data_IF_686788786915
#
_entry.id   IF_686788786915
#
_cell.length_a   1.000
_cell.length_b   1.000
_cell.length_c   1.000
_cell.angle_alpha   90.00
_cell.angle_beta   90.00
_cell.angle_gamma   90.00
#
_symmetry.space_group_name_H-M   'P 1'
#
loop_
_entity.id
_entity.type
_entity.pdbx_description
1 polymer ?
#
# COMPACT_ATOMS: atom_id res chain seq x y z
N UNK A 1 80.66 24.06 36.25
CA UNK A 1 80.68 24.63 34.83
C UNK A 1 80.42 24.18 33.84
N UNK A 2 78.47 23.89 33.66
CA UNK A 2 77.92 23.94 32.26
C UNK A 2 76.64 23.58 32.16
N UNK A 3 76.37 24.99 31.13
CA UNK A 3 75.02 24.79 31.59
C UNK A 3 73.68 24.54 30.50
N UNK A 4 72.42 24.14 31.29
CA UNK A 4 70.97 23.48 30.81
C UNK A 4 70.80 24.39 29.63
N UNK A 5 70.73 23.30 28.88
CA UNK A 5 69.46 24.03 27.58
C UNK A 5 67.95 23.12 27.75
N UNK A 6 67.43 23.92 27.86
CA UNK A 6 66.09 23.70 27.69
C UNK A 6 65.38 24.15 26.64
N UNK A 7 64.89 22.83 26.18
CA UNK A 7 64.40 22.61 24.48
C UNK A 7 62.94 22.78 24.91
N UNK A 8 62.10 23.78 24.47
CA UNK A 8 60.25 23.53 24.61
C UNK A 8 60.11 23.16 23.12
N UNK A 9 59.21 21.70 23.85
CA UNK A 9 58.54 21.27 22.64
C UNK A 9 57.56 22.23 22.79
N UNK A 10 57.09 22.78 21.43
CA UNK A 10 56.24 23.56 20.71
C UNK A 10 54.92 22.23 20.08
N UNK A 11 53.91 22.39 21.21
CA UNK A 11 52.65 21.55 21.04
C UNK A 11 51.99 22.24 20.16
N UNK A 12 51.66 21.35 18.90
CA UNK A 12 51.13 21.35 17.53
C UNK A 12 49.31 21.72 17.90
N UNK A 13 48.66 22.53 17.40
CA UNK A 13 47.43 22.93 17.54
C UNK A 13 46.34 21.76 17.01
N UNK A 14 45.84 20.88 18.10
CA UNK A 14 44.89 19.49 17.63
C UNK A 14 43.71 20.41 17.14
N UNK A 15 43.34 20.17 15.29
CA UNK A 15 42.28 20.20 14.79
C UNK A 15 41.30 19.21 14.94
N UNK A 16 39.72 20.52 15.06
CA UNK A 16 38.81 19.89 15.88
C UNK A 16 38.20 19.05 14.93
N UNK A 17 37.88 17.95 15.56
CA UNK A 17 37.20 16.68 14.91
C UNK A 17 36.12 17.31 14.26
N UNK A 18 35.26 17.74 12.85
CA UNK A 18 34.12 17.80 12.69
C UNK A 18 33.79 16.20 12.81
N UNK A 19 32.97 15.84 14.08
CA UNK A 19 31.57 15.24 14.03
C UNK A 19 30.73 15.58 13.67
N UNK A 20 30.99 14.77 11.76
CA UNK A 20 29.64 14.23 11.14
C UNK A 20 28.05 13.81 11.92
N UNK A 21 27.09 14.82 11.70
CA UNK A 21 26.31 14.32 12.68
C UNK A 21 25.69 13.42 11.12
N UNK A 22 25.84 12.38 11.40
CA UNK A 22 24.39 11.58 10.77
C UNK A 22 23.25 11.60 11.06
N UNK A 23 22.74 12.41 10.40
CA UNK A 23 21.33 12.17 10.18
C UNK A 23 20.77 11.28 10.24
N UNK A 24 20.49 10.24 11.11
CA UNK A 24 19.60 9.22 10.82
C UNK A 24 18.42 9.69 9.96
N UNK A 25 18.64 9.11 8.95
CA UNK A 25 16.76 9.04 8.16
C UNK A 25 15.87 8.79 8.93
N UNK A 26 15.41 8.83 9.70
CA UNK A 26 14.04 8.46 10.29
C UNK A 26 13.26 8.15 9.64
N UNK A 27 12.82 6.51 9.52
CA UNK A 27 12.08 6.37 8.46
C UNK A 27 10.84 7.23 8.05
N UNK A 28 10.36 7.81 6.86
CA UNK A 28 8.97 8.69 6.50
C UNK A 28 8.21 7.74 6.37
N UNK A 29 7.83 6.93 6.74
CA UNK A 29 6.95 5.75 7.04
C UNK A 29 5.32 6.50 7.53
N UNK A 30 6.05 7.38 8.36
CA UNK A 30 5.09 8.61 9.18
C UNK A 30 4.38 9.23 8.19
N UNK A 31 5.38 9.85 7.33
CA UNK A 31 4.61 10.57 6.67
C UNK A 31 3.74 10.41 5.32
N UNK A 32 4.09 9.40 4.62
CA UNK A 32 2.77 8.80 4.04
C UNK A 32 1.30 8.40 4.33
N UNK A 33 1.98 7.85 6.00
CA UNK A 33 0.37 7.96 6.36
C UNK A 33 -0.07 8.62 6.87
N UNK A 34 0.29 9.65 7.41
CA UNK A 34 0.15 11.08 7.69
C UNK A 34 -0.67 11.79 6.80
N UNK A 35 0.21 11.87 5.18
CA UNK A 35 -0.34 12.33 4.39
C UNK A 35 -1.93 11.84 3.80
N UNK A 36 -2.02 10.46 4.14
CA UNK A 36 -2.88 9.27 3.34
C UNK A 36 -4.41 10.23 4.41
N UNK A 37 -4.10 10.11 5.87
CA UNK A 37 -5.11 10.81 6.76
C UNK A 37 -5.57 11.95 6.25
N UNK A 38 -5.06 12.90 6.15
CA UNK A 38 -5.06 14.19 5.38
C UNK A 38 -5.78 14.30 4.20
N UNK A 39 -5.71 13.50 3.37
CA UNK A 39 -6.02 13.59 2.49
C UNK A 39 -7.96 12.70 2.66
N UNK A 40 -7.92 11.55 3.25
CA UNK A 40 -9.22 10.82 3.80
C UNK A 40 -9.98 12.39 4.31
N UNK A 41 -9.46 12.93 5.19
CA UNK A 41 -10.15 13.91 6.16
C UNK A 41 -10.61 15.32 4.90
N UNK A 42 -9.93 15.53 3.67
CA UNK A 42 -10.48 16.69 2.93
C UNK A 42 -11.41 15.92 2.05
N UNK A 43 -11.30 14.41 2.07
CA UNK A 43 -12.07 13.71 1.03
C UNK A 43 -13.62 13.71 1.86
N UNK A 44 -13.84 13.45 3.22
CA UNK A 44 -14.96 13.98 4.09
C UNK A 44 -15.20 15.35 4.38
N UNK A 45 -14.61 16.08 4.54
CA UNK A 45 -15.14 17.36 4.83
C UNK A 45 -15.73 18.41 3.87
N UNK A 46 -14.63 18.00 2.40
CA UNK A 46 -14.87 18.88 1.01
C UNK A 46 -15.17 18.65 -0.14
N UNK A 47 -15.81 17.17 -0.29
CA UNK A 47 -16.64 16.73 -1.25
C UNK A 47 -15.73 16.63 -2.11
N UNK A 48 -16.02 15.84 -3.34
CA UNK A 48 -15.18 15.71 -4.68
C UNK A 48 -14.33 16.30 -5.16
N UNK A 49 -14.74 17.90 -5.08
CA UNK A 49 -14.43 18.76 -6.11
C UNK A 49 -13.10 19.73 -5.15
N UNK A 50 -12.76 19.23 -4.29
CA UNK A 50 -11.69 19.75 -3.19
C UNK A 50 -9.93 18.16 -3.72
N UNK A 51 -10.82 17.25 -3.54
CA UNK A 51 -9.75 16.29 -4.09
C UNK A 51 -9.04 16.58 -4.76
N UNK A 52 -9.33 16.90 -6.10
CA UNK A 52 -8.65 17.26 -7.27
C UNK A 52 -7.50 17.93 -7.27
N UNK A 53 -7.37 18.94 -5.86
CA UNK A 53 -5.92 19.67 -6.19
C UNK A 53 -5.01 19.20 -5.10
N UNK A 54 -5.83 18.50 -3.75
CA UNK A 54 -4.80 17.81 -3.07
C UNK A 54 -4.43 16.50 -3.65
N UNK A 55 -5.03 15.97 -4.09
CA UNK A 55 -4.71 14.57 -4.70
C UNK A 55 -3.23 14.62 -5.51
N UNK A 56 -3.88 15.34 -6.39
CA UNK A 56 -2.60 15.88 -7.52
C UNK A 56 -1.29 16.17 -7.62
N UNK A 57 -1.23 16.50 -6.13
CA UNK A 57 0.46 17.04 -5.86
C UNK A 57 0.53 15.57 -4.93
N UNK A 58 0.40 15.39 -4.10
CA UNK A 58 0.59 14.20 -2.94
C UNK A 58 0.62 12.84 -3.62
N UNK A 59 0.01 12.55 -4.65
CA UNK A 59 -0.33 10.90 -5.09
C UNK A 59 0.19 10.85 -6.48
N UNK A 60 0.99 12.28 -7.41
CA UNK A 60 1.45 11.85 -8.84
C UNK A 60 2.58 10.68 -8.73
N UNK A 61 2.89 9.75 -7.92
CA UNK A 61 4.03 9.49 -7.68
C UNK A 61 3.58 7.63 -7.17
N UNK A 62 2.49 7.57 -7.02
CA UNK A 62 1.76 6.22 -6.30
C UNK A 62 0.65 5.81 -6.95
N UNK A 63 0.51 4.64 -7.82
CA UNK A 63 -0.62 3.89 -7.58
C UNK A 63 -1.62 3.82 -6.81
N UNK A 64 -2.09 4.77 -6.12
CA UNK A 64 -3.69 4.73 -4.94
C UNK A 64 -4.87 4.59 -5.75
N UNK A 65 -5.20 2.99 -5.07
CA UNK A 65 -6.51 3.08 -5.51
C UNK A 65 -7.47 2.95 -4.13
N UNK A 66 -8.93 3.76 -4.13
CA UNK A 66 -9.58 3.83 -2.88
C UNK A 66 -10.94 3.37 -3.36
N UNK A 67 -11.41 2.23 -2.79
CA UNK A 67 -12.90 1.55 -2.89
C UNK A 67 -13.33 2.08 -1.63
N UNK A 68 -14.76 2.63 -1.68
CA UNK A 68 -15.56 2.47 -0.95
C UNK A 68 -16.86 1.15 -0.60
N UNK A 69 -16.72 0.59 0.59
CA UNK A 69 -17.87 -0.24 0.94
C UNK A 69 -19.08 -0.32 0.69
N UNK A 70 -19.69 -1.03 -0.22
CA UNK A 70 -21.23 -0.94 -0.41
C UNK A 70 -21.44 -0.36 -1.54
N UNK A 71 -20.47 0.38 -2.33
CA UNK A 71 -20.50 1.00 -3.25
C UNK A 71 -19.80 0.84 -4.64
N UNK A 72 -20.22 0.93 -6.12
CA UNK A 72 -19.35 0.45 -6.71
C UNK A 72 -18.50 1.74 -7.36
N UNK A 73 -18.71 3.22 -6.57
CA UNK A 73 -17.82 4.23 -7.03
C UNK A 73 -16.63 4.06 -6.58
N UNK A 74 -15.29 4.03 -6.99
CA UNK A 74 -14.09 3.99 -6.69
C UNK A 74 -13.40 5.67 -7.04
N UNK A 75 -11.82 5.25 -6.66
CA UNK A 75 -10.96 6.46 -6.86
C UNK A 75 -10.03 5.62 -7.18
N UNK A 76 -9.29 6.24 -8.32
CA UNK A 76 -7.70 5.65 -8.97
C UNK A 76 -7.14 7.09 -9.08
N UNK A 77 -6.35 7.44 -8.38
CA UNK A 77 -5.15 8.80 -8.21
C UNK A 77 -6.26 10.10 -8.54
N UNK A 78 -7.40 9.73 -7.63
CA UNK A 78 -8.06 11.21 -7.32
C UNK A 78 -8.70 11.44 -8.62
N UNK A 79 -8.87 10.09 -9.67
CA UNK A 79 -10.03 10.20 -10.61
C UNK A 79 -11.54 9.46 -10.08
N UNK A 80 -12.32 9.57 -10.40
CA UNK A 80 -13.48 8.84 -9.97
C UNK A 80 -13.73 7.78 -11.34
N UNK A 81 -13.70 6.21 -10.87
CA UNK A 81 -13.93 5.25 -12.01
C UNK A 81 -15.13 4.54 -11.34
N UNK A 82 -15.75 3.57 -11.83
CA UNK A 82 -16.30 2.60 -11.97
C UNK A 82 -15.95 0.92 -11.23
N UNK A 83 -16.47 0.56 -10.60
CA UNK A 83 -15.93 -0.95 -10.72
C UNK A 83 -17.05 -2.07 -10.95
N UNK A 84 -16.66 -3.35 -11.08
CA UNK A 84 -17.81 -4.38 -11.50
C UNK A 84 -18.45 -4.85 -10.73
N UNK A 85 -18.06 -4.41 -9.22
CA UNK A 85 -19.26 -5.07 -8.15
C UNK A 85 -18.55 -4.39 -7.05
N UNK A 86 -19.39 -4.00 -6.02
CA UNK A 86 -19.43 -2.77 -4.72
C UNK A 86 -18.30 -4.21 -3.78
N UNK A 87 -17.11 -3.39 -3.54
CA UNK A 87 -16.95 -3.86 -2.38
C UNK A 87 -17.58 -4.46 -1.26
N UNK A 88 -17.12 -5.39 -0.25
CA UNK A 88 -18.23 -5.42 1.26
C UNK A 88 -16.86 -6.08 2.09
N UNK A 89 -17.36 -6.07 3.43
CA UNK A 89 -17.09 -6.39 4.56
C UNK A 89 -17.35 -8.01 5.11
N UNK A 90 -16.98 -8.65 5.18
CA UNK A 90 -17.44 -10.49 5.23
C UNK A 90 -17.93 -10.51 6.65
N UNK A 91 -18.07 -11.85 7.64
CA UNK A 91 -18.36 -11.37 8.71
C UNK A 91 -17.02 -11.48 10.00
N UNK A 92 -15.92 -11.61 9.20
CA UNK A 92 -15.25 -11.17 10.22
C UNK A 92 -14.22 -9.95 9.82
N UNK A 93 -15.12 -8.94 9.05
CA UNK A 93 -14.82 -7.68 8.73
C UNK A 93 -14.14 -7.60 8.04
N UNK A 94 -13.00 -8.78 7.02
CA UNK A 94 -12.52 -8.85 5.98
C UNK A 94 -12.90 -7.36 5.01
N UNK A 95 -12.12 -6.81 4.50
CA UNK A 95 -12.36 -6.13 3.13
C UNK A 95 -12.32 -6.76 1.97
N UNK A 96 -12.97 -7.18 1.17
CA UNK A 96 -13.49 -8.03 0.50
C UNK A 96 -13.58 -7.19 -0.77
N UNK A 97 -13.24 -7.67 -2.27
CA UNK A 97 -13.26 -7.00 -3.82
C UNK A 97 -13.04 -7.69 -4.79
N UNK A 98 -13.90 -7.43 -5.80
CA UNK A 98 -13.75 -8.25 -6.81
C UNK A 98 -12.27 -8.25 -7.78
N UNK A 99 -11.86 -9.58 -7.56
CA UNK A 99 -10.57 -9.74 -7.87
C UNK A 99 -10.16 -9.21 -9.63
N UNK A 100 -11.20 -9.13 -10.30
CA UNK A 100 -11.15 -8.69 -11.86
C UNK A 100 -10.77 -6.98 -11.68
N UNK A 101 -11.94 -6.76 -11.29
CA UNK A 101 -11.60 -5.15 -10.72
C UNK A 101 -10.49 -4.44 -10.16
N UNK A 102 -9.75 -5.52 -8.97
CA UNK A 102 -8.51 -5.39 -8.38
C UNK A 102 -7.31 -5.59 -9.35
N UNK A 103 -7.41 -6.09 -10.17
CA UNK A 103 -6.17 -6.69 -10.96
C UNK A 103 -6.47 -5.90 -11.97
N UNK A 104 -7.46 -5.54 -13.11
CA UNK A 104 -7.79 -4.13 -13.82
C UNK A 104 -7.35 -3.00 -13.40
N UNK A 105 -7.35 -1.95 -12.44
CA UNK A 105 -7.72 -1.57 -11.84
C UNK A 105 -5.98 -0.80 -11.05
N UNK A 106 -5.21 -1.91 -11.09
CA UNK A 106 -4.32 -1.75 -10.11
C UNK A 106 -3.11 -2.63 -11.05
N UNK A 107 -3.51 -2.75 -12.69
CA UNK A 107 -2.51 -2.93 -13.63
C UNK A 107 -1.86 -4.67 -13.36
N UNK A 108 -2.64 -5.64 -13.14
CA UNK A 108 -2.30 -6.63 -12.78
C UNK A 108 -2.80 -7.74 -13.67
N UNK A 109 -2.08 -8.92 -14.64
CA UNK A 109 -2.77 -9.92 -15.56
C UNK A 109 -3.47 -10.87 -14.20
N UNK A 110 -4.93 -10.86 -14.50
CA UNK A 110 -5.69 -12.04 -14.55
C UNK A 110 -5.98 -13.20 -15.27
N UNK A 111 -5.86 -14.46 -14.89
CA UNK A 111 -6.16 -15.75 -15.59
C UNK A 111 -6.87 -16.14 -14.86
N UNK A 112 -8.21 -17.03 -15.08
CA UNK A 112 -9.35 -17.24 -14.36
C UNK A 112 -9.66 -18.54 -14.87
N UNK A 113 -9.36 -19.52 -14.29
CA UNK A 113 -10.06 -21.57 -14.54
C UNK A 113 -11.48 -21.47 -14.14
N UNK A 114 -12.34 -21.62 -14.70
CA UNK A 114 -13.56 -21.77 -14.35
C UNK A 114 -13.63 -23.46 -13.94
N UNK A 115 -13.08 -23.96 -14.23
CA UNK A 115 -12.62 -25.89 -14.44
C UNK A 115 -12.28 -26.01 -13.09
N UNK A 116 -11.24 -25.26 -12.84
CA UNK A 116 -10.73 -25.74 -11.42
C UNK A 116 -10.68 -24.41 -10.43
N UNK A 117 -11.96 -23.54 -10.68
CA UNK A 117 -12.32 -22.29 -9.82
C UNK A 117 -11.08 -22.06 -9.15
N UNK A 118 -10.11 -21.76 -9.73
CA UNK A 118 -8.76 -20.92 -9.36
C UNK A 118 -8.25 -19.80 -10.42
N UNK A 119 -7.53 -18.77 -9.84
CA UNK A 119 -6.97 -17.63 -10.53
C UNK A 119 -5.44 -17.88 -10.47
N UNK A 120 -4.90 -16.81 -11.43
CA UNK A 120 -3.67 -16.64 -11.37
C UNK A 120 -3.06 -15.35 -11.45
N UNK A 121 -3.03 -14.30 -10.48
CA UNK A 121 -2.68 -12.80 -10.89
C UNK A 121 -1.51 -12.89 -10.81
N UNK A 122 -0.88 -12.15 -11.97
CA UNK A 122 0.83 -11.61 -12.31
C UNK A 122 1.00 -10.78 -12.14
N UNK A 123 2.34 -10.14 -11.34
CA UNK A 123 2.91 -8.79 -11.21
C UNK A 123 3.84 -8.92 -11.91
N UNK A 124 4.77 -8.93 -13.14
CA UNK A 124 6.30 -8.72 -13.70
C UNK A 124 6.55 -10.23 -12.83
N UNK A 125 7.39 -10.19 -12.12
CA UNK A 125 7.72 -12.00 -11.81
C UNK A 125 7.25 -12.10 -10.37
N UNK A 126 5.80 -11.63 -9.73
CA UNK A 126 5.59 -11.99 -8.70
C UNK A 126 4.19 -12.79 -9.33
N UNK A 127 4.02 -14.53 -9.13
CA UNK A 127 2.88 -15.23 -9.00
C UNK A 127 1.64 -15.39 -7.73
N UNK A 128 1.00 -14.83 -7.78
CA UNK A 128 0.08 -15.59 -6.96
C UNK A 128 -1.24 -16.21 -7.71
N UNK A 129 -1.52 -17.47 -6.86
CA UNK A 129 -2.24 -18.65 -7.33
C UNK A 129 -3.40 -18.53 -6.30
N UNK A 130 -4.90 -18.43 -6.31
CA UNK A 130 -5.83 -18.21 -5.72
C UNK A 130 -6.98 -19.30 -5.97
N UNK A 131 -7.73 -19.67 -5.48
CA UNK A 131 -8.59 -20.61 -4.99
C UNK A 131 -9.51 -20.41 -4.76
N UNK A 132 -11.46 -20.33 -5.06
CA UNK A 132 -12.74 -20.65 -4.84
C UNK A 132 -12.22 -21.39 -3.23
N UNK A 133 -13.43 -20.87 -2.15
CA UNK A 133 -13.28 -21.51 -1.17
C UNK A 133 -12.37 -21.89 -0.08
N UNK A 134 -10.94 -21.50 -0.50
CA UNK A 134 -9.78 -22.03 -0.21
C UNK A 134 -8.82 -20.94 0.50
N UNK A 135 -8.19 -20.97 1.37
CA UNK A 135 -7.70 -20.00 2.44
C UNK A 135 -6.12 -20.24 2.31
N UNK A 136 -5.51 -20.90 1.43
CA UNK A 136 -4.38 -21.04 0.87
C UNK A 136 -4.11 -19.96 -0.77
N UNK A 137 -3.05 -18.97 0.17
CA UNK A 137 -2.94 -17.62 -1.31
C UNK A 137 -1.06 -18.59 -1.37
N UNK A 138 -1.09 -19.33 -2.43
CA UNK A 138 0.35 -19.37 -3.37
C UNK A 138 0.74 -18.43 -4.11
N UNK A 139 2.14 -18.22 -3.31
CA UNK A 139 2.94 -16.42 -3.39
C UNK A 139 4.23 -17.91 -4.07
N UNK A 140 4.52 -17.33 -5.66
CA UNK A 140 5.63 -18.25 -6.48
C UNK A 140 5.43 -19.64 -6.02
N UNK A 141 6.65 -20.09 -4.74
CA UNK A 141 7.07 -21.53 -4.40
C UNK A 141 6.76 -21.37 -2.82
N UNK A 142 6.20 -20.04 -2.30
CA UNK A 142 5.66 -20.29 -0.40
C UNK A 142 4.08 -20.08 -0.74
N UNK A 143 3.78 -20.64 0.34
CA UNK A 143 2.46 -20.75 0.76
C UNK A 143 1.84 -19.84 1.95
N UNK A 144 1.20 -18.67 1.43
CA UNK A 144 0.65 -17.37 2.43
C UNK A 144 -0.93 -18.36 2.87
N UNK A 145 -1.68 -17.22 3.90
CA UNK A 145 -2.98 -17.65 4.63
C UNK A 145 -3.77 -16.41 4.51
N UNK A 146 -4.94 -16.55 3.59
CA UNK A 146 -5.68 -15.34 3.48
C UNK A 146 -6.52 -15.69 4.65
N UNK A 147 -6.68 -14.46 5.34
CA UNK A 147 -8.08 -14.10 6.79
C UNK A 147 -9.37 -14.79 6.27
N UNK A 148 -9.57 -14.95 5.08
CA UNK A 148 -11.03 -15.17 4.47
C UNK A 148 -10.84 -15.83 3.17
N UNK A 149 -11.50 -16.94 3.07
CA UNK A 149 -11.28 -17.80 1.83
C UNK A 149 -11.94 -16.88 0.47
N UNK A 150 -11.32 -17.04 -1.00
CA UNK A 150 -11.92 -16.08 -1.47
C UNK A 150 -13.45 -17.14 -2.31
N UNK A 151 -14.37 -15.95 -2.29
CA UNK A 151 -16.17 -16.54 -2.42
C UNK A 151 -16.35 -15.58 -3.86
N UNK A 152 -17.69 -16.61 -4.43
CA UNK A 152 -17.68 -16.58 -5.87
C UNK A 152 -20.05 -15.75 -5.14
N UNK A 153 -19.75 -15.11 -5.78
CA UNK A 153 -20.98 -14.06 -5.54
C UNK A 153 -21.59 -13.49 -6.32
N UNK A 154 -22.55 -13.58 -6.89
CA UNK A 154 -23.70 -13.32 -8.36
C UNK A 154 -22.59 -13.32 -9.52
N UNK A 155 -21.93 -14.48 -9.42
CA UNK A 155 -20.59 -14.41 -10.80
C UNK A 155 -19.34 -13.75 -10.92
N UNK A 156 -19.34 -12.97 -9.58
CA UNK A 156 -18.33 -12.58 -9.22
C UNK A 156 -17.37 -12.60 -8.06
N UNK A 157 -16.03 -13.18 -8.50
CA UNK A 157 -15.15 -13.72 -7.70
C UNK A 157 -14.32 -12.55 -6.68
N UNK A 158 -14.78 -12.32 -5.52
CA UNK A 158 -14.84 -11.79 -4.44
C UNK A 158 -13.11 -12.59 -3.75
N UNK A 159 -12.15 -11.11 -2.83
CA UNK A 159 -11.06 -11.75 -2.21
C UNK A 159 -10.59 -10.54 -1.61
N UNK A 160 -9.76 -11.24 -0.37
CA UNK A 160 -9.60 -10.58 0.79
C UNK A 160 -8.42 -9.32 0.27
N UNK A 161 -8.76 -8.17 0.00
CA UNK A 161 -7.75 -7.36 -0.67
C UNK A 161 -6.33 -7.15 -0.18
N UNK A 162 -6.58 -7.01 1.68
CA UNK A 162 -5.23 -7.07 2.63
C UNK A 162 -4.51 -7.66 1.72
N UNK A 163 -4.97 -9.04 2.04
CA UNK A 163 -3.68 -10.03 1.65
C UNK A 163 -3.28 -10.14 0.39
N UNK A 164 -4.26 -10.25 -0.85
CA UNK A 164 -3.58 -10.00 -1.99
C UNK A 164 -2.42 -9.05 -2.19
N UNK A 165 -2.95 -7.45 -1.33
CA UNK A 165 -2.07 -6.24 -1.95
C UNK A 165 -0.65 -7.07 -0.56
N UNK A 166 -0.74 -7.27 0.84
CA UNK A 166 0.40 -7.53 1.17
C UNK A 166 1.50 -9.19 0.43
N UNK A 167 1.28 -9.72 -0.35
CA UNK A 167 1.54 -10.96 -1.08
C UNK A 167 2.55 -10.03 -2.13
N UNK A 168 1.83 -8.58 -2.86
CA UNK A 168 2.53 -7.83 -3.70
C UNK A 168 3.38 -7.00 -3.13
N UNK A 169 3.10 -7.16 -1.71
CA UNK A 169 4.75 -5.79 -1.42
C UNK A 169 3.48 -4.32 -1.24
N UNK A 170 2.39 -4.28 -1.48
CA UNK A 170 1.72 -3.31 -1.47
C UNK A 170 1.04 -2.85 0.28
N UNK A 171 0.88 -1.52 0.07
CA UNK A 171 0.20 -0.95 1.59
C UNK A 171 -0.95 -0.72 1.32
N UNK A 172 -2.18 -1.60 2.40
CA UNK A 172 -3.54 -1.39 2.76
C UNK A 172 -3.40 -0.54 3.98
N UNK A 173 -4.83 0.77 3.60
CA UNK A 173 -4.93 1.40 4.79
C UNK A 173 -6.65 0.91 4.76
N UNK A 174 -7.86 1.21 5.90
CA UNK A 174 -9.07 1.19 6.07
C UNK A 174 -9.37 2.32 7.01
N UNK A 175 -10.37 2.92 6.51
CA UNK A 175 -11.36 4.07 7.43
C UNK A 175 -12.63 4.26 7.52
N UNK A 176 -12.68 4.13 8.78
CA UNK A 176 -14.32 4.33 8.93
C UNK A 176 -14.89 5.75 8.62
N UNK A 177 -16.04 5.73 7.45
CA UNK A 177 -16.87 6.64 7.36
C UNK A 177 -17.71 6.87 6.62
N UNK A 178 -18.86 8.03 7.37
CA UNK A 178 -20.23 7.76 7.41
C UNK A 178 -21.26 7.37 6.17
N UNK A 179 -20.44 7.42 5.29
CA UNK A 179 -21.16 7.37 3.70
C UNK A 179 -20.75 5.52 3.30
N UNK A 180 -20.51 4.60 4.08
CA UNK A 180 -19.23 3.27 4.05
C UNK A 180 -17.65 3.57 4.35
N UNK A 181 -17.46 2.77 4.40
CA UNK A 181 -15.99 2.25 5.12
C UNK A 181 -15.00 2.56 3.41
N UNK A 182 -13.99 3.02 3.96
CA UNK A 182 -12.65 3.25 2.74
C UNK A 182 -11.78 2.00 2.54
N UNK A 183 -11.49 1.10 1.72
CA UNK A 183 -10.39 0.64 2.13
C UNK A 183 -9.65 1.14 0.32
N UNK A 184 -8.34 1.34 1.44
CA UNK A 184 -7.04 2.57 0.78
C UNK A 184 -5.82 1.28 0.49
N UNK A 185 -5.70 1.34 -0.85
CA UNK A 185 -4.71 0.66 -1.61
C UNK A 185 -3.28 1.43 -2.34
N UNK A 186 -2.03 1.49 -1.88
CA UNK A 186 -1.18 1.91 -2.48
C UNK A 186 0.13 1.25 -2.57
N UNK A 187 0.68 1.47 -3.91
CA UNK A 187 1.77 0.80 -4.61
C UNK A 187 3.09 1.79 -3.51
N UNK A 188 3.84 0.80 -2.77
CA UNK A 188 5.31 1.52 -2.55
C UNK A 188 6.16 2.18 -3.57
N UNK A 189 6.08 2.86 -3.31
CA UNK A 189 7.52 3.59 -4.34
C UNK A 189 8.55 3.05 -3.80
N UNK A 190 9.32 1.96 -5.03
CA UNK A 190 10.41 1.54 -4.89
C UNK A 190 11.67 2.91 -4.52
N UNK A 191 12.82 2.89 -3.51
CA UNK A 191 13.36 3.62 -3.35
C UNK A 191 14.27 3.58 -4.08
#
# INVERSE_FOLDING_TARGET
MTKMAYESARQAPRSPHRRRRRRRRRNSHYGVLFALIILIIAVIFFGVRAIRSIVGNVVSSNNVLVYQVGNTNAYKNGKAIQVDAAPYRDSQGNGMASISSLCDNLGLELSWDENAKSGTITLKKTVLTIKLSDTNLQVGDATETFASAPVEKNGVVYAPVKDICQALSWQTGEVAAENGDLIIISQAKKA
#
